data_IF_455517841391
#
_entry.id   IF_455517841391
#
_cell.length_a   1.000
_cell.length_b   1.000
_cell.length_c   1.000
_cell.angle_alpha   90.00
_cell.angle_beta   90.00
_cell.angle_gamma   90.00
#
_symmetry.space_group_name_H-M   'P 1'
#
loop_
_entity.id
_entity.type
_entity.pdbx_description
1 polymer ?
#
# COMPACT_ATOMS: atom_id res chain seq x y z
N UNK A 1 -17.17 -2.11 16.94
CA UNK A 1 -15.86 -1.09 17.56
C UNK A 1 -15.41 -0.62 16.12
N UNK A 2 -14.79 0.24 16.15
CA UNK A 2 -14.44 1.12 14.96
C UNK A 2 -13.13 0.36 15.21
N UNK A 3 -12.60 -0.16 13.61
CA UNK A 3 -11.07 -0.35 13.91
C UNK A 3 -10.48 0.68 13.96
N UNK A 4 -9.80 1.62 14.59
CA UNK A 4 -9.35 2.76 15.13
C UNK A 4 -7.63 2.30 14.46
N UNK A 5 -8.05 2.27 12.79
CA UNK A 5 -6.80 1.92 12.08
C UNK A 5 -5.98 2.83 11.98
N UNK A 6 -4.82 3.22 13.06
CA UNK A 6 -4.16 4.14 13.18
C UNK A 6 -3.45 4.51 11.98
N UNK A 7 -3.59 5.74 11.39
CA UNK A 7 -2.74 5.66 10.13
C UNK A 7 -1.33 5.91 10.52
N UNK A 8 -0.64 4.68 9.80
CA UNK A 8 0.55 4.18 10.71
C UNK A 8 1.58 4.72 9.80
N UNK A 9 1.44 4.84 8.62
CA UNK A 9 1.95 6.05 7.80
C UNK A 9 1.65 7.71 8.33
N UNK A 10 2.56 8.06 8.63
CA UNK A 10 2.24 9.60 8.95
C UNK A 10 1.68 10.29 7.67
N UNK A 11 0.68 11.59 8.07
CA UNK A 11 0.38 12.13 6.61
C UNK A 11 0.92 12.73 6.14
N UNK A 12 2.34 13.23 7.10
CA UNK A 12 3.08 14.12 6.38
C UNK A 12 4.39 13.12 5.80
N UNK A 13 4.12 11.77 5.55
CA UNK A 13 5.41 11.17 5.05
C UNK A 13 5.54 11.35 3.73
N UNK A 14 6.89 11.45 2.85
CA UNK A 14 7.41 12.30 1.77
C UNK A 14 6.57 11.04 0.53
N UNK A 15 6.32 9.80 0.85
CA UNK A 15 5.62 9.13 0.20
C UNK A 15 4.69 9.47 -0.62
N UNK A 16 3.73 10.54 0.57
CA UNK A 16 2.59 11.15 -0.45
C UNK A 16 3.12 11.93 -1.65
N UNK A 17 4.03 13.12 -1.01
CA UNK A 17 4.54 13.73 -2.19
C UNK A 17 5.65 13.03 -3.15
N UNK A 18 5.79 12.40 -2.97
CA UNK A 18 6.55 10.94 -4.05
C UNK A 18 5.06 10.76 -4.95
N UNK A 19 4.27 10.25 -4.34
CA UNK A 19 3.09 9.60 -5.19
C UNK A 19 2.15 10.63 -6.40
N UNK A 20 2.30 11.85 -5.71
CA UNK A 20 1.53 13.06 -6.19
C UNK A 20 2.40 13.01 -7.30
N UNK A 21 3.42 13.67 -7.23
CA UNK A 21 4.86 13.64 -8.12
C UNK A 21 4.80 12.94 -9.59
N UNK A 22 4.49 11.34 -8.85
CA UNK A 22 4.71 10.31 -9.34
C UNK A 22 3.51 9.68 -10.38
N UNK A 23 2.33 10.47 -9.94
CA UNK A 23 1.12 10.38 -10.87
C UNK A 23 0.18 9.36 -10.10
N UNK A 24 0.81 8.69 -8.82
CA UNK A 24 0.40 7.46 -8.27
C UNK A 24 -1.16 7.60 -7.31
N UNK A 25 -2.20 7.39 -7.91
CA UNK A 25 -3.29 7.52 -6.69
C UNK A 25 -3.21 7.07 -5.24
N UNK A 26 -3.55 7.86 -4.08
CA UNK A 26 -3.38 7.47 -3.05
C UNK A 26 -4.15 6.34 -2.66
N UNK A 27 -5.45 5.99 -3.36
CA UNK A 27 -5.89 4.91 -2.99
C UNK A 27 -4.67 3.38 -3.05
N UNK A 28 -4.32 3.83 -4.40
CA UNK A 28 -2.94 2.56 -4.94
C UNK A 28 -1.74 2.31 -3.38
N UNK A 29 -1.56 3.71 -3.33
CA UNK A 29 -0.51 3.73 -1.79
C UNK A 29 -1.55 2.77 -1.22
N UNK A 30 -2.94 3.08 -0.28
CA UNK A 30 -3.22 2.08 0.36
C UNK A 30 -3.38 0.77 -0.05
N UNK A 31 -3.58 0.56 -0.95
CA UNK A 31 -3.03 -1.25 -1.44
C UNK A 31 -2.04 -1.88 -1.20
N UNK A 32 -0.86 -0.90 -1.79
CA UNK A 32 0.71 -1.32 -1.24
C UNK A 32 0.84 -1.42 0.44
N UNK A 33 0.17 -0.74 1.01
CA UNK A 33 0.49 -0.87 2.25
C UNK A 33 -0.61 -1.60 3.09
N UNK A 34 -1.37 -2.62 2.29
CA UNK A 34 -2.43 -3.07 3.13
C UNK A 34 -1.23 -4.95 2.48
N UNK A 35 -0.72 -4.91 1.22
CA UNK A 35 -0.17 -5.85 0.63
C UNK A 35 1.39 -6.02 1.50
N UNK A 36 1.91 -5.11 2.15
CA UNK A 36 3.26 -4.61 2.57
C UNK A 36 3.02 -5.48 4.19
N UNK A 37 1.95 -4.82 4.66
CA UNK A 37 1.39 -5.67 5.91
C UNK A 37 1.16 -6.82 5.76
N UNK A 38 0.65 -7.42 5.30
CA UNK A 38 0.38 -8.64 4.73
C UNK A 38 1.80 -9.91 4.84
N UNK A 39 2.57 -9.18 3.95
CA UNK A 39 3.92 -9.63 3.93
C UNK A 39 4.78 -9.55 5.50
N UNK A 40 4.70 -8.28 6.23
CA UNK A 40 5.63 -8.23 6.82
C UNK A 40 5.21 -8.35 8.14
N UNK A 41 3.68 -8.60 8.61
CA UNK A 41 3.51 -9.18 9.70
C UNK A 41 3.68 -10.33 9.97
N UNK A 42 3.47 -10.99 8.73
CA UNK A 42 3.74 -12.82 8.75
C UNK A 42 5.67 -12.78 9.37
N UNK A 43 5.37 -13.46 10.51
CA UNK A 43 7.02 -13.75 11.04
C UNK A 43 8.13 -13.02 11.20
N UNK A 44 8.41 -11.63 11.06
CA UNK A 44 9.55 -11.07 10.91
C UNK A 44 9.53 -9.56 11.81
N UNK A 45 8.17 -9.38 12.31
CA UNK A 45 8.30 -7.83 13.23
C UNK A 45 8.88 -7.82 14.12
N UNK A 46 8.65 -9.36 15.12
CA UNK A 46 8.87 -8.83 15.95
C UNK A 46 10.36 -9.01 16.92
N UNK A 47 11.06 -8.87 16.00
CA UNK A 47 12.53 -8.80 16.28
C UNK A 47 13.41 -7.84 15.74
N UNK A 48 12.82 -7.18 14.93
CA UNK A 48 14.19 -6.02 13.82
C UNK A 48 13.53 -4.93 14.22
N UNK A 49 14.36 -3.96 14.63
CA UNK A 49 14.19 -2.67 14.76
C UNK A 49 14.03 -2.15 12.78
N UNK A 50 13.75 -2.98 11.87
CA UNK A 50 13.81 -2.83 10.65
C UNK A 50 13.55 -1.39 10.33
N UNK A 51 14.02 -0.41 9.78
CA UNK A 51 13.23 0.63 9.50
C UNK A 51 12.31 0.07 8.01
N UNK A 52 11.30 -0.45 8.61
CA UNK A 52 9.77 -0.66 7.79
C UNK A 52 9.27 0.64 6.90
N UNK A 53 9.56 1.45 7.27
CA UNK A 53 9.06 2.80 6.51
C UNK A 53 10.02 3.30 5.22
N UNK A 54 11.44 3.01 5.43
CA UNK A 54 12.10 3.03 4.46
C UNK A 54 11.72 1.62 3.43
N UNK A 55 11.70 0.82 3.96
CA UNK A 55 11.40 -0.49 2.89
C UNK A 55 9.61 -0.11 2.72
N UNK A 56 9.06 0.38 3.34
CA UNK A 56 7.70 0.39 2.49
C UNK A 56 8.14 1.74 1.07
N UNK A 57 8.53 2.61 1.86
CA UNK A 57 9.28 3.54 0.61
C UNK A 57 9.77 3.21 -0.61
N UNK A 58 10.46 2.09 -0.47
CA UNK A 58 10.96 1.61 -1.19
C UNK A 58 10.28 0.83 -2.11
N UNK A 59 9.38 -0.30 -1.29
CA UNK A 59 8.72 -1.08 -2.12
C UNK A 59 7.31 -0.16 -3.31
N UNK A 60 7.22 1.24 -2.73
CA UNK A 60 6.12 1.85 -3.54
C UNK A 60 7.44 2.34 -4.27
N UNK A 61 8.29 2.95 -4.44
CA UNK A 61 9.16 2.97 -5.74
C UNK A 61 9.27 2.64 -6.28
N UNK A 62 9.61 1.45 -6.49
CA UNK A 62 9.99 0.42 -7.28
C UNK A 62 8.73 -0.54 -7.52
N UNK A 63 7.41 -0.44 -7.14
CA UNK A 63 6.58 -1.01 -6.94
C UNK A 63 6.59 -2.63 -6.89
N UNK A 64 6.98 -2.79 -5.90
CA UNK A 64 7.43 -4.14 -5.79
C UNK A 64 6.30 -5.36 -5.70
N UNK A 65 5.28 -4.88 -5.53
CA UNK A 65 3.74 -5.69 -5.58
C UNK A 65 3.23 -5.97 -7.44
N UNK A 66 4.40 -4.74 -7.97
CA UNK A 66 3.38 -4.64 -9.44
C UNK A 66 2.02 -4.14 -9.38
N UNK A 67 1.46 -3.14 -8.37
CA UNK A 67 0.14 -3.56 -8.66
C UNK A 67 -0.70 -1.93 -9.29
N UNK A 68 0.38 -1.58 -9.77
CA UNK A 68 -0.44 -0.57 -10.82
C UNK A 68 0.96 -0.17 -12.19
N UNK A 69 0.70 0.19 -13.34
CA UNK A 69 1.49 0.96 -14.56
C UNK A 69 1.35 2.41 -14.77
N UNK A 70 2.41 3.26 -15.13
CA UNK A 70 1.74 4.49 -15.65
C UNK A 70 1.57 3.98 -17.36
N UNK A 71 0.88 5.17 -17.85
CA UNK A 71 0.45 4.99 -19.11
C UNK A 71 1.07 6.31 -19.99
N UNK A 72 1.78 6.67 -21.26
CA UNK A 72 2.09 7.53 -21.76
C UNK A 72 1.24 9.08 -21.92
N UNK A 73 0.17 8.56 -21.48
CA UNK A 73 -0.73 10.05 -20.85
C UNK A 73 -0.69 10.62 -19.78
N UNK A 74 0.04 9.81 -18.67
CA UNK A 74 0.02 9.91 -17.59
C UNK A 74 -0.87 9.52 -16.72
N UNK A 75 -1.39 9.10 -17.27
CA UNK A 75 -2.91 8.19 -16.34
C UNK A 75 -1.72 6.62 -15.64
N UNK A 76 -2.99 6.34 -14.30
CA UNK A 76 -1.83 5.58 -13.92
C UNK A 76 -3.41 3.86 -13.51
N UNK A 77 -2.83 3.30 -13.71
CA UNK A 77 -3.57 2.12 -13.99
C UNK A 77 -3.82 0.88 -13.08
N UNK A 78 -4.39 0.22 -12.65
CA UNK A 78 -4.36 -1.11 -11.77
C UNK A 78 -4.03 -2.34 -12.51
N UNK A 79 -2.96 -3.15 -12.40
CA UNK A 79 -2.54 -4.62 -12.80
C UNK A 79 -3.78 -5.09 -12.80
N UNK A 80 -3.62 -6.50 -13.25
CA UNK A 80 -4.12 -7.34 -12.67
C UNK A 80 -3.54 -7.58 -10.82
N UNK A 81 -2.81 -7.91 -10.91
CA UNK A 81 -2.32 -7.58 -9.08
C UNK A 81 -3.05 -7.19 -8.85
N UNK A 82 -3.12 -5.67 -8.77
CA UNK A 82 -3.69 -4.22 -8.30
C UNK A 82 -5.08 -4.61 -8.01
N UNK A 83 -5.76 -5.29 -9.52
CA UNK A 83 -6.85 -5.47 -9.08
C UNK A 83 -7.20 -6.75 -8.19
N UNK A 84 -6.31 -8.30 -8.10
CA UNK A 84 -6.73 -8.62 -7.10
C UNK A 84 -6.87 -8.57 -5.33
N UNK A 85 -5.30 -7.40 -5.19
CA UNK A 85 -5.44 -6.63 -4.10
C UNK A 85 -6.78 -6.28 -3.49
N UNK A 86 -7.14 -5.15 -4.70
CA UNK A 86 -8.12 -4.61 -4.30
C UNK A 86 -9.72 -5.18 -3.64
N UNK A 87 -9.50 -6.22 -4.53
CA UNK A 87 -10.63 -7.39 -4.58
C UNK A 87 -10.45 -7.47 -3.09
N UNK A 88 -9.53 -7.97 -2.68
CA UNK A 88 -9.14 -8.58 -1.69
C UNK A 88 -9.55 -7.81 0.03
N UNK A 89 -8.50 -6.28 -0.47
CA UNK A 89 -8.92 -5.53 0.98
C UNK A 89 -10.42 -5.15 0.90
N UNK A 90 -11.13 -4.86 0.07
CA UNK A 90 -12.57 -5.25 -0.32
C UNK A 90 -13.88 -6.06 0.42
N UNK A 91 -13.48 -7.31 -0.14
CA UNK A 91 -13.63 -8.41 0.93
C UNK A 91 -13.36 -8.70 2.29
N UNK A 92 -11.98 -8.10 2.68
CA UNK A 92 -11.75 -8.28 4.18
C UNK A 92 -12.93 -7.21 4.89
N UNK A 93 -13.09 -6.12 3.90
CA UNK A 93 -13.81 -4.69 4.69
C UNK A 93 -15.28 -5.45 5.12
N UNK A 94 -15.66 -5.96 4.11
CA UNK A 94 -16.78 -6.54 4.11
C UNK A 94 -17.45 -7.82 5.70
N UNK A 95 -16.03 -8.61 5.41
CA UNK A 95 -16.05 -9.45 6.49
C UNK A 95 -16.16 -9.18 7.91
N UNK A 96 -15.15 -7.95 7.64
CA UNK A 96 -14.94 -6.68 9.26
C UNK A 96 -16.52 -6.37 9.67
N UNK A 97 -17.58 -6.18 9.04
CA UNK A 97 -18.92 -5.99 9.24
C UNK A 97 -19.79 -6.59 9.55
N UNK A 98 -19.51 -8.03 10.02
CA UNK A 98 -20.24 -9.34 10.52
C UNK A 98 -20.43 -9.43 11.62
#
# INVERSE_FOLDING_TARGET
MKAAGTPLVPEKDPIFEYAEEAGIPREFLRLAWIEFRADHTGKRAANQQIDWRAHFRDAVRRNWYKLWFLKDDGTCELTTAGLQARNAAQAADRKGAH
#
